data_IF_660518093103
#
_entry.id   IF_660518093103
#
_cell.length_a   1.000
_cell.length_b   1.000
_cell.length_c   1.000
_cell.angle_alpha   90.00
_cell.angle_beta   90.00
_cell.angle_gamma   90.00
#
_symmetry.space_group_name_H-M   'P 1'
#
loop_
_entity.id
_entity.type
_entity.pdbx_description
1 polymer ?
#
# COMPACT_ATOMS: atom_id res chain seq x y z
N UNK A 1 -28.82 16.38 -7.21
CA UNK A 1 -28.97 16.25 -8.52
C UNK A 1 -29.43 14.83 -8.92
N UNK A 2 -30.02 15.18 -10.35
CA UNK A 2 -30.18 13.86 -10.95
C UNK A 2 -29.29 13.23 -11.41
N UNK A 3 -28.96 11.89 -11.38
CA UNK A 3 -27.73 10.89 -12.04
C UNK A 3 -27.25 11.19 -13.50
N UNK A 4 -28.46 12.16 -14.20
CA UNK A 4 -28.19 13.02 -15.97
C UNK A 4 -27.74 13.66 -15.70
N UNK A 5 -27.50 14.95 -14.30
CA UNK A 5 -27.05 15.81 -14.45
C UNK A 5 -25.37 15.95 -14.37
N UNK A 6 -24.35 15.08 -14.24
CA UNK A 6 -23.22 14.47 -14.11
C UNK A 6 -22.29 15.16 -15.50
N UNK A 7 -21.31 16.14 -15.22
CA UNK A 7 -20.74 16.51 -16.33
C UNK A 7 -19.64 15.71 -16.96
N UNK A 8 -19.89 14.78 -17.90
CA UNK A 8 -18.06 14.21 -18.05
C UNK A 8 -17.40 14.82 -17.44
N UNK A 9 -16.39 13.80 -16.59
CA UNK A 9 -15.26 14.19 -15.79
C UNK A 9 -13.91 14.06 -17.09
N UNK A 10 -13.18 14.52 -16.79
CA UNK A 10 -11.86 14.49 -17.39
C UNK A 10 -10.29 12.75 -17.17
N UNK A 11 -10.28 12.65 -17.95
CA UNK A 11 -9.29 11.33 -18.36
C UNK A 11 -7.93 12.33 -18.02
N UNK A 12 -7.37 11.82 -16.51
CA UNK A 12 -6.06 12.50 -16.23
C UNK A 12 -5.17 11.12 -16.57
N UNK A 13 -3.77 11.57 -16.88
CA UNK A 13 -2.84 10.96 -17.04
C UNK A 13 -1.84 11.33 -16.54
N UNK A 14 -0.70 10.59 -15.51
CA UNK A 14 0.86 10.47 -15.16
C UNK A 14 1.55 10.00 -16.21
N UNK A 15 2.26 10.68 -16.74
CA UNK A 15 3.19 9.41 -17.78
C UNK A 15 4.60 9.20 -16.54
N UNK A 16 4.85 7.59 -17.11
CA UNK A 16 5.82 6.99 -16.01
C UNK A 16 7.09 7.83 -16.07
N UNK A 17 7.69 8.59 -17.23
CA UNK A 17 8.79 9.40 -16.74
C UNK A 17 8.91 10.78 -15.82
N UNK A 18 7.28 10.97 -15.30
CA UNK A 18 7.22 12.21 -14.74
C UNK A 18 6.68 11.28 -13.26
N UNK A 19 7.17 10.10 -13.06
CA UNK A 19 7.09 9.60 -11.93
C UNK A 19 8.44 9.39 -10.90
N UNK A 20 8.41 10.48 -10.08
CA UNK A 20 9.76 10.67 -9.34
C UNK A 20 9.28 10.43 -7.71
N UNK A 21 10.45 10.23 -6.71
CA UNK A 21 10.43 10.34 -6.01
C UNK A 21 9.26 11.25 -5.01
N UNK A 22 8.48 11.48 -4.11
CA UNK A 22 8.34 12.59 -3.63
C UNK A 22 9.61 13.03 -2.31
N UNK A 23 9.44 14.55 -2.00
CA UNK A 23 10.36 14.91 -1.53
C UNK A 23 9.92 14.75 -0.40
N UNK A 24 10.67 14.30 1.11
CA UNK A 24 10.33 13.97 2.21
C UNK A 24 10.92 12.76 2.99
N UNK A 25 11.18 12.57 3.94
CA UNK A 25 11.27 11.05 4.86
C UNK A 25 10.97 10.20 4.46
N UNK A 26 11.62 9.06 4.15
CA UNK A 26 11.14 7.55 3.56
C UNK A 26 11.95 6.71 4.62
N UNK A 27 11.48 5.68 4.93
CA UNK A 27 12.12 4.51 5.33
C UNK A 27 13.44 4.14 4.38
N UNK A 28 14.25 3.98 5.09
CA UNK A 28 15.57 3.82 4.09
C UNK A 28 15.42 2.92 3.01
N UNK A 29 15.82 2.96 1.73
CA UNK A 29 15.94 2.03 0.67
C UNK A 29 14.05 1.78 0.74
N UNK A 30 13.27 1.99 0.88
CA UNK A 30 11.79 1.85 0.06
C UNK A 30 11.07 3.74 -0.14
N UNK A 31 11.25 3.62 -1.58
CA UNK A 31 10.82 4.78 -2.64
C UNK A 31 10.01 4.62 -2.87
N UNK A 32 8.79 5.82 -2.33
CA UNK A 32 7.86 5.94 -2.66
C UNK A 32 7.51 7.00 -3.95
N UNK A 33 7.10 7.03 -4.82
CA UNK A 33 6.54 7.86 -6.17
C UNK A 33 5.11 7.85 -5.80
N UNK A 34 4.52 8.81 -5.32
CA UNK A 34 3.22 9.46 -6.39
C UNK A 34 3.03 9.49 -7.83
N UNK A 35 2.25 8.65 -8.10
CA UNK A 35 1.67 8.48 -9.46
C UNK A 35 -0.02 9.61 -9.83
N UNK A 36 -0.72 8.98 -9.24
CA UNK A 36 -2.20 9.80 -9.09
C UNK A 36 -2.20 9.88 -7.38
N UNK A 37 -2.22 11.12 -7.07
CA UNK A 37 -2.40 11.65 -5.66
C UNK A 37 -3.12 12.78 -5.59
N UNK A 38 -4.30 13.10 -4.86
CA UNK A 38 -4.92 13.87 -5.06
C UNK A 38 -5.50 14.69 -6.53
N UNK A 39 -6.40 13.65 -7.11
CA UNK A 39 -6.68 13.87 -8.17
C UNK A 39 -8.09 13.17 -7.74
N UNK A 40 -8.72 12.13 -7.12
CA UNK A 40 -9.58 11.44 -6.81
C UNK A 40 -10.50 11.60 -5.66
N UNK A 41 -11.29 11.13 -5.48
CA UNK A 41 -11.71 11.13 -4.12
C UNK A 41 -12.33 9.79 -3.37
N UNK A 42 -11.93 8.85 -4.22
CA UNK A 42 -12.20 7.45 -4.49
C UNK A 42 -10.34 6.54 -4.06
N UNK A 43 -9.71 7.16 -4.95
CA UNK A 43 -8.74 6.37 -5.17
C UNK A 43 -7.05 7.32 -5.21
N UNK A 44 -6.06 6.53 -4.88
CA UNK A 44 -5.07 7.47 -4.76
C UNK A 44 -3.99 6.21 -5.65
N UNK A 45 -2.75 6.10 -5.98
CA UNK A 45 -2.13 5.36 -6.91
C UNK A 45 -0.29 5.83 -6.98
N UNK A 46 0.50 4.76 -6.55
CA UNK A 46 2.07 5.07 -5.87
C UNK A 46 2.64 3.76 -6.86
N UNK A 47 3.74 4.12 -7.08
CA UNK A 47 5.03 3.18 -7.40
C UNK A 47 5.76 3.28 -6.43
N UNK A 48 5.89 2.23 -5.72
CA UNK A 48 7.04 1.36 -4.56
C UNK A 48 8.35 0.43 -5.16
N UNK A 49 9.75 1.23 -4.83
CA UNK A 49 10.64 1.14 -4.72
C UNK A 49 11.35 0.69 -3.43
N UNK A 50 11.39 -0.73 -3.48
CA UNK A 50 12.02 -1.85 -2.35
C UNK A 50 13.28 -1.81 -2.63
N UNK A 51 14.37 -1.00 -2.02
CA UNK A 51 16.08 -1.85 -2.60
C UNK A 51 16.33 -3.32 -1.98
N UNK A 52 17.43 -3.94 -2.01
CA UNK A 52 17.61 -5.47 -1.58
C UNK A 52 17.78 -4.97 -0.23
N UNK A 53 17.48 -6.36 0.82
CA UNK A 53 17.69 -6.59 1.86
C UNK A 53 17.10 -5.39 2.84
N UNK A 54 16.11 -5.41 2.05
CA UNK A 54 14.86 -3.89 3.20
C UNK A 54 13.60 -3.92 3.46
N UNK A 55 13.08 -3.77 4.70
CA UNK A 55 11.92 -3.63 5.23
C UNK A 55 11.02 -2.54 5.21
N UNK A 56 9.84 -2.16 5.24
CA UNK A 56 9.36 -1.15 5.91
C UNK A 56 9.54 -0.94 7.55
N UNK A 57 8.66 0.01 8.15
CA UNK A 57 8.52 -0.04 9.58
C UNK A 57 7.45 -0.74 9.43
N UNK A 58 6.84 -1.42 10.96
CA UNK A 58 4.98 -1.34 10.94
C UNK A 58 4.33 -0.74 10.91
N UNK A 59 3.36 -0.59 10.51
CA UNK A 59 2.33 0.20 10.12
C UNK A 59 0.76 -0.32 9.35
N UNK A 60 0.41 0.54 8.78
CA UNK A 60 -1.59 0.13 8.75
C UNK A 60 -1.66 1.91 8.22
N UNK A 61 -2.93 1.64 7.06
CA UNK A 61 -3.69 2.57 6.13
C UNK A 61 -4.61 2.89 6.51
N UNK A 62 -4.70 3.48 8.20
CA UNK A 62 -5.86 3.85 8.65
C UNK A 62 -7.18 2.83 8.35
N UNK A 63 -8.17 4.13 7.57
CA UNK A 63 -9.68 3.28 7.02
C UNK A 63 -8.93 3.34 5.20
N UNK A 64 -8.24 3.29 4.50
CA UNK A 64 -7.73 2.27 3.55
C UNK A 64 -7.66 1.38 3.20
N UNK A 65 -8.49 0.72 2.03
CA UNK A 65 -8.12 -0.69 2.05
C UNK A 65 -6.42 -0.84 0.92
N UNK A 66 -5.59 -1.83 1.08
CA UNK A 66 -4.88 -0.97 -0.25
C UNK A 66 -4.49 -2.50 -1.11
N UNK A 67 -4.78 -2.27 -2.49
CA UNK A 67 -4.21 -3.49 -3.51
C UNK A 67 -2.91 -3.28 -3.47
N UNK A 68 -1.97 -4.07 -3.89
CA UNK A 68 -0.85 -4.29 -4.15
C UNK A 68 -0.49 -4.98 -5.46
N UNK A 69 -0.04 -4.35 -6.88
CA UNK A 69 0.42 -5.73 -7.84
C UNK A 69 1.67 -5.58 -7.69
N UNK A 70 2.40 -6.46 -7.44
CA UNK A 70 3.71 -7.04 -7.98
C UNK A 70 4.22 -7.31 -9.32
N UNK A 71 4.92 -5.82 -9.14
CA UNK A 71 5.29 -5.67 -10.94
C UNK A 71 6.50 -6.05 -11.61
N UNK A 72 7.49 -6.01 -10.48
CA UNK A 72 9.05 -7.00 -10.90
C UNK A 72 9.46 -7.05 -9.18
N UNK A 73 10.28 -7.78 -9.31
CA UNK A 73 11.07 -9.05 -8.52
C UNK A 73 9.88 -9.83 -7.33
N UNK A 74 10.70 -10.41 -6.42
CA UNK A 74 10.22 -11.46 -5.10
C UNK A 74 10.03 -10.73 -3.88
N UNK A 75 8.89 -10.20 -3.55
CA UNK A 75 9.21 -9.83 -1.70
C UNK A 75 8.32 -10.14 -1.18
N UNK A 76 7.56 -9.96 0.00
CA UNK A 76 7.14 -10.36 1.03
C UNK A 76 6.00 -9.41 1.51
N UNK A 77 4.77 -9.63 1.97
CA UNK A 77 3.85 -8.98 3.08
C UNK A 77 3.64 -9.83 4.21
N UNK A 78 4.41 -9.29 5.25
CA UNK A 78 4.43 -9.99 6.95
C UNK A 78 3.34 -9.27 7.33
N UNK A 79 2.92 -9.41 8.42
CA UNK A 79 1.16 -9.24 8.83
C UNK A 79 1.17 -10.53 10.10
N UNK A 80 -0.22 -9.86 10.78
CA UNK A 80 -1.06 -10.86 11.37
C UNK A 80 -0.22 -10.39 12.83
N UNK A 81 -1.14 -11.09 14.16
CA UNK A 81 -0.09 -10.83 15.11
C UNK A 81 1.11 -11.08 15.31
N UNK A 82 2.19 -9.72 15.97
CA UNK A 82 3.22 -9.97 16.10
C UNK A 82 4.11 -10.10 14.67
N UNK A 83 3.35 -10.08 13.48
CA UNK A 83 4.10 -10.90 12.55
C UNK A 83 3.95 -11.92 11.74
N UNK A 84 3.41 -12.86 12.66
CA UNK A 84 3.45 -14.14 12.68
C UNK A 84 3.47 -14.88 11.38
N UNK A 85 2.70 -13.91 10.66
CA UNK A 85 1.94 -14.43 8.91
C UNK A 85 2.78 -13.83 8.08
N UNK A 86 2.91 -14.21 6.53
CA UNK A 86 3.78 -13.27 5.45
C UNK A 86 2.98 -14.59 4.55
N UNK A 87 3.49 -14.18 3.44
CA UNK A 87 2.94 -13.74 2.01
C UNK A 87 4.03 -13.40 1.02
N UNK A 88 4.65 -14.60 0.32
CA UNK A 88 5.56 -13.84 -0.38
C UNK A 88 4.59 -13.68 -1.63
N UNK A 89 5.33 -12.69 -2.82
CA UNK A 89 4.32 -11.91 -3.82
C UNK A 89 5.52 -12.02 -5.11
N UNK A 90 5.28 -12.82 -5.77
CA UNK A 90 5.70 -12.54 -7.39
C UNK A 90 5.73 -11.32 -7.98
N UNK A 91 6.24 -11.42 -9.57
CA UNK A 91 5.53 -10.75 -10.90
C UNK A 91 4.42 -11.01 -11.26
N UNK A 92 3.21 -10.17 -11.09
CA UNK A 92 1.64 -10.79 -11.72
C UNK A 92 0.73 -11.01 -10.37
N UNK A 93 1.30 -11.04 -9.06
CA UNK A 93 0.16 -11.16 -8.05
C UNK A 93 -0.10 -10.46 -7.51
N UNK A 94 -1.64 -10.30 -6.69
CA UNK A 94 -2.22 -8.98 -6.44
C UNK A 94 -2.49 -9.72 -4.90
N UNK A 95 -2.30 -8.44 -4.17
CA UNK A 95 -2.45 -8.59 -2.97
C UNK A 95 -3.65 -7.58 -2.09
N UNK A 96 -4.39 -7.88 -1.50
CA UNK A 96 -5.29 -7.02 -0.23
C UNK A 96 -5.00 -6.91 0.82
N UNK A 97 -4.64 -5.93 1.00
CA UNK A 97 -4.18 -5.25 2.69
C UNK A 97 -5.62 -4.73 2.96
N UNK A 98 -6.67 -4.69 3.90
CA UNK A 98 -7.87 -4.40 4.41
C UNK A 98 -7.28 -3.48 5.15
N UNK A 99 -8.27 -2.41 5.31
CA UNK A 99 -8.62 -1.08 6.26
C UNK A 99 -7.60 -1.53 7.85
N UNK A 100 -7.07 -0.60 7.98
CA UNK A 100 -6.09 -1.08 9.56
C UNK A 100 -5.10 -2.40 9.95
N UNK A 101 -4.52 -2.91 8.70
CA UNK A 101 -4.20 -3.99 8.86
C UNK A 101 -2.75 -3.94 9.24
N UNK A 102 -1.92 -4.30 10.25
CA UNK A 102 -0.62 -4.28 10.43
C UNK A 102 0.07 -5.07 9.52
N UNK A 103 1.12 -4.17 8.51
CA UNK A 103 1.84 -4.76 7.85
C UNK A 103 3.13 -4.43 7.65
N UNK A 104 3.86 -5.27 6.81
CA UNK A 104 5.45 -4.82 6.79
C UNK A 104 5.84 -5.13 5.05
N UNK A 105 6.05 -4.19 4.32
CA UNK A 105 6.74 -4.77 3.12
C UNK A 105 8.02 -5.36 2.87
N UNK A 106 8.35 -6.30 2.79
CA UNK A 106 9.54 -6.86 2.86
C UNK A 106 9.96 -7.34 1.32
N UNK A 107 11.74 -6.56 1.35
CA UNK A 107 12.46 -7.11 -0.03
C UNK A 107 13.80 -7.90 1.12
N UNK A 108 13.93 -9.53 0.76
CA UNK A 108 14.60 -10.33 1.40
C UNK A 108 15.56 -10.33 0.31
N UNK A 109 15.72 -10.10 -1.39
CA UNK A 109 16.45 -10.34 -2.32
C UNK A 109 17.58 -9.21 -2.43
N UNK A 110 18.32 -10.43 -3.62
CA UNK A 110 19.29 -9.28 -3.69
C UNK A 110 19.07 -7.79 -5.21
N UNK A 111 17.59 -7.79 -5.52
CA UNK A 111 17.59 -7.02 -6.72
C UNK A 111 16.11 -6.52 -6.16
N UNK A 112 16.28 -5.21 -6.82
CA UNK A 112 14.87 -4.24 -6.60
C UNK A 112 13.50 -5.02 -6.65
N UNK A 113 13.03 -4.86 -5.91
CA UNK A 113 11.14 -5.05 -6.36
C UNK A 113 10.94 -3.71 -6.53
N UNK A 114 9.69 -3.63 -7.41
CA UNK A 114 8.28 -2.91 -8.13
C UNK A 114 7.16 -3.02 -7.58
N UNK A 115 6.45 -2.56 -7.05
CA UNK A 115 5.22 -3.14 -6.41
C UNK A 115 4.15 -1.36 -6.95
N UNK A 116 3.12 -1.86 -7.50
CA UNK A 116 1.82 -0.54 -7.94
C UNK A 116 0.87 -0.77 -6.61
N UNK A 117 0.85 0.08 -5.93
CA UNK A 117 0.00 0.43 -4.29
C UNK A 117 -1.22 1.18 -5.29
N UNK A 118 -2.59 0.80 -5.06
CA UNK A 118 -3.82 1.77 -5.13
C UNK A 118 -4.17 1.75 -3.96
N UNK A 119 -4.84 2.58 -3.17
CA UNK A 119 -5.38 2.36 -2.15
C UNK A 119 -7.04 3.13 -1.85
N UNK A 120 -7.74 3.14 -1.33
CA UNK A 120 -9.19 3.26 -1.59
C UNK A 120 -9.10 4.90 -0.66
N UNK A 121 -8.68 5.95 -0.95
CA UNK A 121 -8.37 7.30 -0.40
C UNK A 121 -8.21 8.30 -1.65
N UNK A 122 -8.28 9.82 -1.32
CA UNK A 122 -7.62 10.71 -1.84
C UNK A 122 -5.87 10.92 -2.10
N UNK A 123 -5.97 10.76 -0.60
CA UNK A 123 -4.24 11.00 -0.56
C UNK A 123 -3.70 9.69 0.30
N UNK A 124 -2.63 8.92 0.47
CA UNK A 124 -2.18 7.55 1.15
C UNK A 124 -1.64 8.22 2.19
N UNK A 125 -2.70 7.39 3.10
CA UNK A 125 -2.74 7.30 5.01
C UNK A 125 -1.67 6.43 5.29
N UNK A 126 -0.68 6.82 6.33
CA UNK A 126 0.51 5.42 6.41
C UNK A 126 0.45 5.90 8.44
N UNK A 127 0.08 4.84 9.15
CA UNK A 127 -0.21 5.51 10.31
C UNK A 127 1.36 4.28 11.12
N UNK A 128 2.41 5.21 11.04
CA UNK A 128 3.65 4.47 11.64
C UNK A 128 3.64 3.47 12.97
N UNK A 129 3.39 2.75 13.13
CA UNK A 129 3.42 1.60 14.90
C UNK A 129 5.16 1.58 15.30
N UNK A 130 5.07 1.84 16.58
CA UNK A 130 6.43 1.33 17.41
C UNK A 130 6.68 -0.02 17.47
N UNK A 131 5.92 -1.20 16.67
CA UNK A 131 5.84 -2.27 16.44
C UNK A 131 4.67 -3.09 16.45
N UNK A 132 4.56 -4.31 16.45
CA UNK A 132 3.40 -5.23 15.74
C UNK A 132 2.21 -4.93 17.73
N UNK A 133 1.03 -4.16 16.93
CA UNK A 133 0.30 -4.33 18.83
C UNK A 133 0.27 -6.22 18.94
N UNK A 134 0.37 -6.53 20.15
CA UNK A 134 -0.39 -7.05 21.11
C UNK A 134 -1.28 -7.15 20.75
N UNK A 135 -1.85 -8.64 20.10
CA UNK A 135 -3.84 -8.35 20.18
C UNK A 135 -4.42 -8.44 21.31
N UNK A 136 -5.15 -7.61 20.87
CA UNK A 136 -6.34 -6.89 21.52
C UNK A 136 -6.88 -8.23 21.87
N UNK A 137 -7.48 -8.70 23.10
CA UNK A 137 -8.91 -10.00 22.53
C UNK A 137 -9.64 -9.89 21.45
N UNK A 138 -9.85 -10.24 20.35
CA UNK A 138 -11.17 -10.15 19.95
C UNK A 138 -12.41 -10.96 21.09
N UNK A 139 -12.86 -9.85 21.51
CA UNK A 139 -14.05 -10.41 22.25
C UNK A 139 -14.92 -10.94 21.12
N UNK A 140 -15.36 -12.48 21.69
CA UNK A 140 -16.13 -13.38 20.78
C UNK A 140 -17.61 -12.07 20.58
N UNK A 141 -17.95 -11.85 19.18
CA UNK A 141 -19.73 -11.73 19.14
C UNK A 141 -19.75 -11.48 17.88
N UNK A 142 -18.81 -10.18 16.81
CA UNK A 142 -19.19 -10.02 15.82
C UNK A 142 -18.73 -10.72 14.65
N UNK A 143 -18.91 -11.15 13.78
CA UNK A 143 -19.22 -12.39 12.70
C UNK A 143 -20.27 -11.70 11.61
N UNK A 144 -20.20 -11.24 10.53
CA UNK A 144 -20.41 -11.18 9.23
C UNK A 144 -22.02 -11.17 9.33
N UNK A 145 -22.04 -10.18 8.26
CA UNK A 145 -23.16 -10.02 6.85
C UNK A 145 -22.62 -9.53 5.59
#
# INVERSE_FOLDING_TARGET
MSPNDRIPGDVLVKKGKDITAAGGPQTDGMVRMPAIVDQSNQICGTVMVAKPHTASAVHHHGEEDTIVYAAKGNGAIVYGVNGSKRHELVPGDFALIPAYAEHQEVNDSDEDIVWIITRGGRNPIVENLEGWSKSHEILPGQGAY
#
